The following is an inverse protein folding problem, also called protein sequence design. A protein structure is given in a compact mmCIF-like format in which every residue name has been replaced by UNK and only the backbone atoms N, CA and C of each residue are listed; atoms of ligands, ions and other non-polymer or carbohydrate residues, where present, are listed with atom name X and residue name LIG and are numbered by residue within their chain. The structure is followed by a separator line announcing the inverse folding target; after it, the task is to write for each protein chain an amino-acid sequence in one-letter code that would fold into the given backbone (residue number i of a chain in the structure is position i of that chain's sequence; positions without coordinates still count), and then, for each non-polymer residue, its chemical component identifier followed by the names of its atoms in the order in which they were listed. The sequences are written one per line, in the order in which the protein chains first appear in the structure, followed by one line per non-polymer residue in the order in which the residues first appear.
data_IF_332291965130
#
_entry.id   IF_332291965130
#
_cell.length_a   1.000
_cell.length_b   1.000
_cell.length_c   1.000
_cell.angle_alpha   90.00
_cell.angle_beta   90.00
_cell.angle_gamma   90.00
#
_symmetry.space_group_name_H-M   'P 1'
#
loop_
_entity.id
_entity.type
_entity.pdbx_description
1 polymer ?
#
# COMPACT_ATOMS: atom_id res chain seq x y z
N UNK A 1 8.93 4.43 15.04
CA UNK A 1 8.92 2.84 15.21
C UNK A 1 7.98 2.00 14.32
N UNK A 2 8.55 1.09 13.48
CA UNK A 2 7.64 -0.29 12.83
C UNK A 2 6.96 -1.48 13.21
N UNK A 3 6.36 -1.65 13.12
CA UNK A 3 5.64 -2.42 14.41
C UNK A 3 5.00 -4.39 13.58
N UNK A 4 5.40 -5.47 14.47
CA UNK A 4 5.23 -6.42 12.98
C UNK A 4 4.50 -7.04 14.07
N UNK A 5 3.56 -7.63 13.14
CA UNK A 5 2.51 -8.90 13.46
C UNK A 5 2.47 -10.02 12.65
N UNK A 6 2.13 -10.74 13.03
CA UNK A 6 2.25 -12.42 12.28
C UNK A 6 0.96 -13.52 12.84
N UNK A 7 0.55 -13.98 11.84
CA UNK A 7 -0.77 -15.12 11.85
C UNK A 7 -0.40 -15.39 10.83
N UNK A 8 -1.24 -17.12 11.30
CA UNK A 8 -1.39 -18.55 10.37
C UNK A 8 -2.18 -18.60 9.92
N UNK A 9 -2.44 -18.46 8.17
CA UNK A 9 -4.03 -18.53 7.74
C UNK A 9 -3.47 -19.46 6.53
N UNK A 10 -4.34 -20.86 6.48
CA UNK A 10 -4.06 -21.76 5.40
C UNK A 10 -2.82 -22.21 5.79
N UNK A 11 -2.31 -22.49 6.92
CA UNK A 11 -0.98 -23.18 7.13
C UNK A 11 0.25 -22.66 6.89
N UNK A 12 0.28 -21.69 6.08
CA UNK A 12 1.35 -20.53 5.53
C UNK A 12 0.82 -18.84 6.74
N UNK A 13 2.66 -19.22 7.16
CA UNK A 13 3.03 -17.89 8.17
C UNK A 13 3.03 -16.01 7.44
N UNK A 14 1.83 -15.42 7.94
CA UNK A 14 2.21 -14.30 7.10
C UNK A 14 2.51 -13.10 8.13
N UNK A 15 3.64 -12.10 8.02
CA UNK A 15 4.10 -11.30 8.80
C UNK A 15 3.82 -9.80 7.93
N UNK A 16 3.05 -9.13 8.83
CA UNK A 16 2.59 -7.76 8.28
C UNK A 16 3.61 -6.89 9.17
N UNK A 17 4.54 -5.92 8.43
CA UNK A 17 5.10 -5.03 8.72
C UNK A 17 4.40 -3.62 8.92
N UNK A 18 3.88 -2.66 9.95
CA UNK A 18 3.45 -1.36 9.64
C UNK A 18 4.36 -0.15 9.76
N UNK A 19 4.31 0.37 9.15
CA UNK A 19 5.41 1.44 8.78
C UNK A 19 4.86 2.83 8.95
N UNK A 20 5.54 3.65 9.91
CA UNK A 20 5.43 4.70 10.00
C UNK A 20 5.27 5.49 8.96
N UNK A 21 3.88 6.19 8.72
CA UNK A 21 3.62 7.54 7.69
C UNK A 21 5.41 8.25 7.49
N UNK A 22 5.60 7.99 6.05
CA UNK A 22 6.74 9.07 5.25
C UNK A 22 6.31 10.55 5.92
N UNK A 23 4.89 10.90 5.75
CA UNK A 23 5.00 12.92 5.93
C UNK A 23 4.24 12.55 7.37
N UNK A 24 3.82 11.43 8.57
CA UNK A 24 2.96 11.67 9.47
C UNK A 24 3.45 12.94 10.31
N UNK A 25 4.91 12.71 10.61
CA UNK A 25 5.83 13.92 11.14
C UNK A 25 6.28 15.34 10.33
N UNK A 26 6.18 16.50 10.63
CA UNK A 26 6.40 17.67 9.67
C UNK A 26 8.05 18.09 9.60
N UNK A 27 8.69 16.78 10.04
CA UNK A 27 9.75 17.14 10.23
C UNK A 27 10.90 15.96 9.64
N UNK A 28 10.55 14.80 9.19
CA UNK A 28 11.60 13.23 9.38
C UNK A 28 11.46 12.71 8.20
N UNK A 29 11.42 13.15 6.98
CA UNK A 29 11.28 12.45 5.99
C UNK A 29 12.67 11.51 5.24
N UNK A 30 13.91 12.22 5.41
CA UNK A 30 15.31 11.27 5.85
C UNK A 30 15.20 10.69 6.24
N UNK A 31 14.90 10.28 8.22
CA UNK A 31 15.01 9.67 9.04
C UNK A 31 13.62 8.66 9.09
N UNK A 32 12.48 8.85 8.74
CA UNK A 32 11.62 7.76 8.27
C UNK A 32 11.97 7.27 7.17
N UNK A 33 12.71 7.48 6.05
CA UNK A 33 12.81 6.39 4.91
C UNK A 33 13.76 5.68 5.63
N UNK A 34 15.35 6.31 6.10
CA UNK A 34 15.90 5.25 6.70
C UNK A 34 15.71 4.56 7.51
N UNK A 35 14.66 4.50 8.69
CA UNK A 35 13.72 3.51 9.29
C UNK A 35 12.86 2.60 9.04
N UNK A 36 12.20 2.74 7.43
CA UNK A 36 11.72 1.82 6.68
C UNK A 36 12.65 0.78 5.99
N UNK A 37 13.69 1.91 5.38
CA UNK A 37 14.60 1.29 4.63
C UNK A 37 15.64 -0.42 5.79
N UNK A 38 15.82 0.33 7.00
CA UNK A 38 15.87 -0.70 7.99
C UNK A 38 14.97 -1.58 8.35
N UNK A 39 13.83 -1.41 8.81
CA UNK A 39 13.01 -2.25 8.97
C UNK A 39 12.46 -3.33 7.52
N UNK A 40 13.30 -2.75 6.26
CA UNK A 40 13.08 -3.64 5.38
C UNK A 40 14.10 -4.80 5.39
N UNK A 41 14.85 -3.86 6.14
CA UNK A 41 16.67 -5.07 5.93
C UNK A 41 16.37 -6.42 6.37
N UNK A 42 15.28 -6.44 7.41
CA UNK A 42 15.35 -7.87 8.25
C UNK A 42 14.33 -8.72 7.98
N UNK A 43 13.66 -8.41 6.84
CA UNK A 43 12.68 -9.23 6.52
C UNK A 43 13.19 -10.23 5.26
N UNK A 44 13.40 -11.51 5.87
CA UNK A 44 13.73 -12.94 5.22
C UNK A 44 12.39 -13.40 5.36
N UNK A 45 12.20 -14.49 3.91
CA UNK A 45 13.62 -14.48 3.22
C UNK A 45 13.26 -13.32 2.03
N UNK A 46 12.23 -12.81 2.08
CA UNK A 46 12.22 -11.19 1.29
C UNK A 46 10.74 -10.45 1.47
N UNK A 47 10.63 -9.51 0.94
CA UNK A 47 9.16 -9.16 0.62
C UNK A 47 8.02 -9.54 0.09
N UNK A 48 7.07 -10.10 0.01
CA UNK A 48 6.68 -10.91 -0.60
C UNK A 48 5.04 -9.30 -1.48
N UNK A 49 5.29 -8.38 -1.08
CA UNK A 49 3.84 -7.26 -1.62
C UNK A 49 4.46 -6.09 -0.49
N UNK A 50 4.16 -4.79 -1.05
CA UNK A 50 4.56 -3.78 -0.51
C UNK A 50 3.07 -3.14 -0.54
N UNK A 51 1.99 -2.94 0.46
CA UNK A 51 0.87 -2.70 0.38
C UNK A 51 0.88 -0.85 0.68
N UNK A 52 0.67 0.32 -0.31
CA UNK A 52 0.51 1.52 -0.26
C UNK A 52 -0.99 1.88 0.26
N UNK A 53 -1.43 2.18 1.14
CA UNK A 53 -2.76 2.58 1.30
C UNK A 53 -3.12 4.00 1.11
N UNK A 54 -4.25 3.85 0.48
CA UNK A 54 -4.57 5.34 0.27
C UNK A 54 -5.97 5.87 0.57
N UNK A 55 -6.85 6.82 0.72
CA UNK A 55 -8.25 6.86 0.63
C UNK A 55 -8.49 7.45 -0.51
N UNK A 56 -10.13 6.95 -0.87
CA UNK A 56 -10.70 7.02 -2.35
C UNK A 56 -11.08 8.31 -2.46
N UNK A 57 -11.04 9.07 -3.68
CA UNK A 57 -11.08 10.48 -3.48
C UNK A 57 -10.15 11.80 -2.86
N UNK A 58 -9.12 11.18 -1.95
CA UNK A 58 -8.41 12.22 -1.22
C UNK A 58 -7.05 11.56 -1.60
N UNK A 59 -6.40 12.78 -2.65
CA UNK A 59 -5.14 12.62 -3.26
C UNK A 59 -4.96 14.01 -2.83
N UNK A 60 -4.17 14.03 -1.68
CA UNK A 60 -3.55 14.99 -1.11
C UNK A 60 -2.24 15.37 -1.93
N UNK A 61 -1.89 17.01 -2.38
CA UNK A 61 0.04 16.74 -2.82
C UNK A 61 0.91 15.78 -2.08
N UNK A 62 1.27 15.98 -0.59
CA UNK A 62 1.59 15.06 0.40
C UNK A 62 1.21 13.54 0.12
N UNK A 63 -0.04 13.32 -0.03
CA UNK A 63 -0.01 11.39 -0.43
C UNK A 63 0.82 11.07 -1.13
N UNK A 64 1.00 12.19 -2.86
CA UNK A 64 1.27 11.86 -4.10
C UNK A 64 2.88 12.09 -3.84
N UNK A 65 3.05 12.96 -2.91
CA UNK A 65 5.36 12.97 -2.97
C UNK A 65 5.28 11.29 -1.98
N UNK A 66 4.09 11.16 -0.71
CA UNK A 66 4.84 9.91 -0.43
C UNK A 66 4.62 8.92 -1.18
N UNK A 67 4.04 8.57 -2.14
CA UNK A 67 4.23 7.45 -2.98
C UNK A 67 5.57 7.70 -3.81
N UNK A 68 5.75 8.72 -4.71
CA UNK A 68 6.82 9.00 -5.36
C UNK A 68 8.13 8.76 -4.54
N UNK A 69 8.18 8.89 -2.62
CA UNK A 69 9.24 8.50 -2.30
C UNK A 69 9.38 6.98 -1.99
N UNK A 70 8.45 6.45 -1.66
CA UNK A 70 8.30 5.10 -1.64
C UNK A 70 8.70 4.34 -3.10
N UNK A 71 8.24 4.69 -4.37
CA UNK A 71 8.71 4.99 -4.96
C UNK A 71 10.46 4.39 -5.43
N UNK A 72 10.89 5.63 -5.22
CA UNK A 72 12.16 5.94 -4.56
C UNK A 72 13.43 4.79 -3.90
N UNK A 73 12.52 4.30 -2.95
CA UNK A 73 12.86 3.44 -1.29
C UNK A 73 13.16 2.31 -2.33
N UNK A 74 12.22 2.00 -2.52
CA UNK A 74 12.17 0.68 -3.55
C UNK A 74 12.95 0.45 -4.95
N UNK A 75 13.52 -0.74 -4.95
CA UNK A 75 14.68 -0.81 -6.13
C UNK A 75 13.41 -0.69 -7.67
N UNK A 76 13.82 -1.15 -8.61
CA UNK A 76 12.94 -1.26 -9.90
C UNK A 76 12.22 -2.89 -9.88
N UNK A 77 13.36 -3.59 -9.18
CA UNK A 77 12.19 -4.79 -9.27
C UNK A 77 11.48 -5.35 -7.62
N UNK A 78 11.65 -4.09 -7.09
CA UNK A 78 10.52 -4.02 -5.86
C UNK A 78 9.38 -3.48 -6.39
N UNK A 79 9.38 -2.36 -6.77
CA UNK A 79 8.40 -1.87 -7.74
C UNK A 79 6.85 -2.67 -8.02
N UNK A 80 7.63 -3.83 -8.79
CA UNK A 80 6.40 -4.91 -9.39
C UNK A 80 5.47 -5.88 -8.03
N UNK A 81 5.95 -5.36 -7.15
CA UNK A 81 5.22 -6.37 -5.80
C UNK A 81 4.49 -5.46 -5.12
N UNK A 82 4.39 -3.93 -5.50
CA UNK A 82 3.41 -3.19 -4.66
C UNK A 82 2.07 -3.13 -5.17
N UNK A 83 1.67 -3.06 -4.75
CA UNK A 83 -0.34 -2.93 -4.42
C UNK A 83 -0.74 -1.36 -3.58
N UNK A 84 -1.33 -1.16 -4.76
CA UNK A 84 -2.37 0.12 -4.16
C UNK A 84 -3.70 0.21 -3.46
N UNK A 85 -3.94 -0.21 -2.10
CA UNK A 85 -4.74 -0.25 -1.21
C UNK A 85 -5.73 1.05 -1.35
N UNK A 86 -6.98 1.13 -2.19
CA UNK A 86 -7.32 2.06 -1.87
C UNK A 86 -8.76 2.05 -0.47
N UNK A 87 -8.60 2.65 0.20
CA UNK A 87 -10.17 2.13 1.69
C UNK A 87 -11.29 3.38 1.08
N UNK A 88 -12.63 3.07 2.22
CA UNK A 88 -13.24 3.57 1.16
C UNK A 88 -14.23 3.19 0.00
N UNK A 89 -14.26 1.73 -0.29
CA UNK A 89 -14.81 1.68 -1.36
C UNK A 89 -16.06 1.56 -1.57
N UNK A 90 -16.42 2.13 -0.61
CA UNK A 90 -18.28 2.21 -0.59
C UNK A 90 -18.67 3.46 -1.45
N UNK A 91 -17.39 4.51 -1.28
CA UNK A 91 -17.16 6.26 -2.23
C UNK A 91 -17.32 5.56 -3.55
N UNK A 92 -17.15 4.22 -4.24
CA UNK A 92 -17.03 4.12 -5.83
C UNK A 92 -18.62 4.52 -5.84
N UNK A 93 -19.35 4.09 -5.41
CA UNK A 93 -20.96 3.57 -5.66
C UNK A 93 -20.67 2.73 -6.58
N UNK A 94 -21.74 2.82 -7.83
CA UNK A 94 -21.39 1.70 -9.14
C UNK A 94 -20.54 1.66 -9.57
N UNK A 95 -19.63 2.47 -10.17
CA UNK A 95 -18.00 2.64 -10.43
C UNK A 95 -17.17 1.33 -10.53
N UNK A 96 -16.43 1.61 -11.32
CA UNK A 96 -15.44 0.46 -10.71
C UNK A 96 -14.20 0.96 -10.23
N UNK A 97 -13.35 0.43 -9.73
CA UNK A 97 -11.90 1.17 -9.36
C UNK A 97 -11.08 1.40 -10.54
N UNK A 98 -10.73 0.67 -11.45
CA UNK A 98 -10.53 1.37 -12.69
C UNK A 98 -11.21 2.41 -13.51
N UNK A 99 -12.58 2.60 -13.86
CA UNK A 99 -13.17 3.62 -14.54
C UNK A 99 -12.99 4.85 -13.31
N UNK A 100 -13.29 4.99 -11.95
CA UNK A 100 -12.44 6.00 -10.98
C UNK A 100 -11.07 6.38 -11.09
N UNK A 101 -10.12 5.61 -11.13
CA UNK A 101 -8.32 6.00 -11.41
C UNK A 101 -8.38 6.62 -12.97
N UNK A 102 -8.75 5.87 -13.92
CA UNK A 102 -8.31 6.04 -15.51
C UNK A 102 -9.17 7.47 -15.64
N UNK A 103 -10.23 8.06 -14.80
CA UNK A 103 -11.14 9.24 -15.02
C UNK A 103 -10.40 10.40 -13.86
N UNK A 104 -9.61 9.77 -12.87
CA UNK A 104 -9.24 10.78 -11.95
C UNK A 104 -7.78 11.31 -11.87
N UNK A 105 -7.15 10.96 -11.16
CA UNK A 105 -5.58 11.89 -11.08
C UNK A 105 -4.70 10.99 -11.79
N UNK A 106 -4.37 11.91 -13.60
CA UNK A 106 -3.39 11.49 -13.99
C UNK A 106 -1.69 11.00 -13.02
N UNK A 107 -1.46 11.72 -12.70
CA UNK A 107 -0.23 11.82 -11.49
C UNK A 107 -0.12 10.26 -10.72
N UNK A 108 -1.44 10.01 -10.56
CA UNK A 108 -1.34 8.58 -9.18
C UNK A 108 -1.84 7.53 -10.75
N UNK A 109 -2.05 7.76 -11.43
CA UNK A 109 -2.72 6.67 -12.64
C UNK A 109 -1.27 6.20 -13.11
N UNK A 110 -0.43 7.09 -13.59
CA UNK A 110 0.84 6.93 -14.31
C UNK A 110 1.68 6.29 -12.94
N UNK A 111 1.34 6.85 -11.69
CA UNK A 111 2.67 5.55 -10.37
C UNK A 111 1.84 4.78 -10.69
N UNK A 112 0.55 4.40 -10.21
CA UNK A 112 0.21 2.63 -10.06
C UNK A 112 0.44 2.13 -11.19
N UNK A 113 0.63 2.42 -12.65
CA UNK A 113 0.80 1.43 -14.02
C UNK A 113 2.23 1.43 -13.59
N UNK A 114 3.39 2.29 -13.59
CA UNK A 114 4.37 2.05 -13.16
C UNK A 114 4.92 0.74 -12.13
N UNK A 115 4.28 1.12 -11.45
CA UNK A 115 3.85 -0.06 -10.37
C UNK A 115 3.59 -1.44 -10.52
N UNK A 116 3.50 -1.89 -11.45
CA UNK A 116 2.85 -3.46 -12.06
C UNK A 116 1.21 -3.73 -11.91
N UNK A 117 0.88 -1.72 -11.77
CA UNK A 117 -0.96 -2.00 -12.05
C UNK A 117 -1.56 -2.66 -10.99
N UNK A 118 -0.88 -2.86 -9.86
CA UNK A 118 -1.80 -3.91 -8.88
C UNK A 118 -2.48 -2.88 -7.87
N UNK A 119 -3.90 -3.28 -8.30
CA UNK A 119 -4.85 -2.21 -7.61
C UNK A 119 -5.91 -2.98 -6.85
N UNK A 120 -6.18 -2.68 -4.95
CA UNK A 120 -7.06 -3.12 -4.85
C UNK A 120 -8.26 -2.05 -4.14
N UNK A 121 -9.63 -2.23 -3.54
CA UNK A 121 -10.14 -1.29 -2.89
C UNK A 121 -11.30 -2.17 -1.63
N UNK A 122 -10.87 -1.40 -0.51
CA UNK A 122 -11.29 -2.20 0.70
C UNK A 122 -11.88 -1.36 1.38
N UNK A 123 -13.62 -2.08 1.72
CA UNK A 123 -14.33 -1.56 2.82
C UNK A 123 -14.26 -1.05 4.19
N UNK A 124 -13.80 -0.32 4.76
CA UNK A 124 -13.65 -0.51 6.31
C UNK A 124 -14.69 -0.77 6.85
N UNK A 125 -15.93 -0.53 6.43
CA UNK A 125 -17.22 -0.53 7.05
C UNK A 125 -18.10 -1.77 7.32
N UNK A 126 -17.51 -2.96 6.23
CA UNK A 126 -18.19 -3.96 5.80
C UNK A 126 -17.89 -5.31 7.20
N UNK A 127 -18.83 -5.99 7.65
CA UNK A 127 -18.77 -6.88 8.74
C UNK A 127 -18.12 -7.89 8.55
N UNK A 128 -17.48 -8.58 9.65
CA UNK A 128 -16.76 -9.93 9.01
C UNK A 128 -15.18 -9.94 9.32
N UNK A 129 -14.57 -11.38 9.05
CA UNK A 129 -12.92 -11.87 8.10
C UNK A 129 -13.04 -11.69 7.27
N UNK A 130 -13.81 -11.28 6.11
CA UNK A 130 -13.81 -11.47 4.82
C UNK A 130 -12.64 -10.38 4.50
N UNK A 131 -12.42 -9.12 5.26
CA UNK A 131 -11.24 -8.08 4.97
C UNK A 131 -9.75 -8.63 4.70
N UNK A 132 -9.21 -9.00 5.83
CA UNK A 132 -7.76 -9.49 5.68
C UNK A 132 -7.64 -10.44 4.88
N UNK A 133 -8.45 -11.80 4.69
CA UNK A 133 -8.20 -12.86 3.48
C UNK A 133 -8.28 -12.72 2.39
N UNK A 134 -9.13 -11.44 1.67
CA UNK A 134 -9.34 -11.21 0.28
C UNK A 134 -8.11 -10.76 -0.01
N UNK A 135 -7.38 -9.49 1.13
CA UNK A 135 -6.25 -8.43 0.43
C UNK A 135 -4.94 -9.65 0.27
N UNK A 136 -5.09 -11.05 1.62
CA UNK A 136 -3.85 -11.69 1.34
C UNK A 136 -4.10 -12.77 0.36
N UNK A 137 -5.58 -12.72 -0.20
CA UNK A 137 -5.56 -13.87 -1.62
C UNK A 137 -4.96 -13.31 -2.86
N UNK A 138 -4.61 -11.95 -2.39
CA UNK A 138 -3.96 -11.05 -3.91
C UNK A 138 -2.60 -11.27 -4.00
N UNK A 139 -1.88 -11.88 -2.55
CA UNK A 139 -0.44 -12.44 -1.96
C UNK A 139 -0.19 -13.69 -2.64
N UNK A 140 -1.18 -13.85 -3.23
CA UNK A 140 -0.53 -15.41 -3.85
C UNK A 140 0.43 -15.60 -4.79
#
# INVERSE_FOLDING_TARGET
FCERQAVFIDGRKITVVDTPGLFDTNARNKETSKEIGESVKHLSPGIHAIIHIMQLGHFTREEKEVAKEIEKIFRFEAKKYMIFLFTRKEDLEEKTLEEFLSNGDKDLWSLIQTCGDQRLAFNNKAEGNEHLLRCLSCLK
#
